data_IF_110023099203
#
_entry.id   IF_110023099203
#
_cell.length_a   1.000
_cell.length_b   1.000
_cell.length_c   1.000
_cell.angle_alpha   90.00
_cell.angle_beta   90.00
_cell.angle_gamma   90.00
#
_symmetry.space_group_name_H-M   'P 1'
#
loop_
_entity.id
_entity.type
_entity.pdbx_description
1 polymer ?
#
# COMPACT_ATOMS: atom_id res chain seq x y z
N UNK A 1 21.09 -45.37 -57.80
CA UNK A 1 19.61 -44.74 -57.92
C UNK A 1 19.20 -45.26 -56.45
N UNK A 2 18.51 -44.61 -56.18
CA UNK A 2 18.61 -43.72 -54.49
C UNK A 2 18.42 -44.56 -53.97
N UNK A 3 19.04 -44.42 -52.43
CA UNK A 3 18.33 -44.91 -51.13
C UNK A 3 17.77 -43.87 -50.92
N UNK A 4 16.08 -43.75 -50.23
CA UNK A 4 16.13 -42.85 -49.14
C UNK A 4 14.88 -43.70 -48.52
N UNK A 5 15.40 -43.61 -47.60
CA UNK A 5 14.90 -44.43 -46.06
C UNK A 5 13.53 -43.68 -45.58
N UNK A 6 12.57 -44.46 -45.69
CA UNK A 6 11.70 -43.78 -44.48
C UNK A 6 11.39 -42.99 -43.18
N UNK A 7 12.30 -42.42 -42.67
CA UNK A 7 12.23 -41.74 -41.14
C UNK A 7 10.91 -41.49 -41.13
N UNK A 8 9.52 -41.77 -40.52
CA UNK A 8 8.42 -41.79 -40.16
C UNK A 8 8.92 -40.83 -38.57
N UNK A 9 9.92 -39.79 -38.49
CA UNK A 9 9.78 -38.58 -36.89
C UNK A 9 8.14 -38.35 -36.42
N UNK A 10 7.92 -38.36 -35.52
CA UNK A 10 6.11 -37.62 -35.03
C UNK A 10 6.40 -36.26 -35.40
N UNK A 11 5.11 -36.24 -36.16
CA UNK A 11 5.04 -35.08 -36.21
C UNK A 11 5.01 -33.88 -35.18
N UNK A 12 5.76 -32.97 -35.55
CA UNK A 12 4.68 -31.18 -34.56
C UNK A 12 4.64 -31.36 -33.84
N UNK A 13 5.26 -30.99 -32.37
CA UNK A 13 4.80 -30.40 -31.15
C UNK A 13 4.57 -29.07 -32.24
N UNK A 14 2.95 -28.50 -32.42
CA UNK A 14 3.21 -27.73 -32.54
C UNK A 14 2.63 -26.50 -31.82
N UNK A 15 3.77 -25.97 -31.25
CA UNK A 15 4.16 -24.67 -30.27
C UNK A 15 3.97 -23.68 -31.26
N UNK A 16 2.64 -23.33 -31.62
CA UNK A 16 2.19 -22.12 -32.08
C UNK A 16 0.54 -22.03 -31.51
N UNK A 17 0.89 -21.01 -30.93
CA UNK A 17 0.14 -19.44 -30.10
C UNK A 17 0.50 -18.69 -29.21
N UNK A 18 1.71 -18.13 -29.92
CA UNK A 18 2.21 -16.49 -29.29
C UNK A 18 1.30 -15.86 -30.28
N UNK A 19 0.73 -14.84 -29.87
CA UNK A 19 0.26 -13.87 -30.90
C UNK A 19 -0.62 -13.03 -30.29
N UNK A 20 -1.29 -12.97 -28.60
CA UNK A 20 -2.06 -12.04 -27.95
C UNK A 20 -1.79 -11.88 -26.45
N UNK A 21 -0.85 -11.28 -25.87
CA UNK A 21 -1.14 -10.52 -24.99
C UNK A 21 -1.12 -11.39 -23.66
N UNK A 22 -0.65 -12.40 -23.22
CA UNK A 22 -0.28 -12.74 -21.96
C UNK A 22 0.47 -12.18 -21.23
N UNK A 23 0.40 -10.80 -20.95
CA UNK A 23 1.39 -9.35 -20.07
C UNK A 23 0.70 -10.11 -18.77
N UNK A 24 1.83 -11.15 -18.26
CA UNK A 24 0.83 -11.41 -16.41
C UNK A 24 0.65 -10.48 -16.01
N UNK A 25 -0.70 -10.44 -14.73
CA UNK A 25 -0.95 -9.63 -14.27
C UNK A 25 0.01 -9.93 -12.77
N UNK A 26 0.54 -8.71 -11.79
CA UNK A 26 1.13 -9.27 -10.80
C UNK A 26 0.07 -7.97 -9.48
N UNK A 27 0.01 -8.21 -8.34
CA UNK A 27 -0.32 -7.65 -7.71
C UNK A 27 0.57 -6.90 -6.28
N UNK A 28 0.92 -5.70 -5.78
CA UNK A 28 1.35 -5.29 -5.06
C UNK A 28 0.97 -4.78 -4.13
N UNK A 29 1.32 -5.44 -3.03
CA UNK A 29 0.65 -5.30 -1.84
C UNK A 29 1.29 -4.32 -1.08
N UNK A 30 1.41 -3.22 -0.01
CA UNK A 30 1.80 -2.28 0.83
C UNK A 30 1.94 -2.89 2.08
N UNK A 31 2.79 -3.94 2.65
CA UNK A 31 3.07 -3.95 4.19
C UNK A 31 4.11 -3.78 5.25
N UNK A 32 3.11 -2.83 6.18
CA UNK A 32 4.20 -2.08 7.32
C UNK A 32 3.93 -2.75 8.61
N UNK A 33 4.40 -2.11 9.39
CA UNK A 33 4.47 -2.98 10.84
C UNK A 33 3.20 -3.08 11.46
N UNK A 34 2.30 -2.27 10.76
CA UNK A 34 0.86 -2.40 11.77
C UNK A 34 -0.50 -2.30 10.86
N UNK A 35 -0.13 -2.36 9.31
CA UNK A 35 -0.87 -2.34 8.42
C UNK A 35 -0.54 -3.05 7.33
N UNK A 36 -1.60 -3.67 6.46
CA UNK A 36 -1.65 -4.23 4.94
C UNK A 36 -2.21 -3.68 4.31
N UNK A 37 -1.87 -2.88 2.92
CA UNK A 37 -2.66 -2.67 1.94
C UNK A 37 -3.18 -3.63 0.70
N UNK A 38 -3.99 -3.95 0.52
CA UNK A 38 -3.71 -5.12 -0.77
C UNK A 38 -3.92 -3.81 -2.23
N UNK A 39 -3.27 -4.67 -2.98
CA UNK A 39 -3.60 -4.06 -4.65
C UNK A 39 -4.33 -5.44 -4.99
N UNK A 40 -6.10 -4.99 -5.31
CA UNK A 40 -6.87 -5.90 -5.64
C UNK A 40 -6.80 -5.44 -7.54
N UNK A 41 -5.91 -4.44 -8.44
CA UNK A 41 -6.12 -4.24 -9.55
C UNK A 41 -4.86 -4.53 -10.54
N UNK A 42 -3.72 -4.94 -9.55
CA UNK A 42 -2.75 -5.15 -10.23
C UNK A 42 -2.28 -4.24 -11.35
N UNK A 43 -0.71 -5.00 -11.84
CA UNK A 43 -0.08 -4.16 -13.39
C UNK A 43 0.27 -5.19 -13.93
N UNK A 44 0.19 -5.45 -15.46
CA UNK A 44 0.67 -6.14 -16.25
C UNK A 44 2.19 -5.74 -16.37
N UNK A 45 3.21 -6.96 -16.77
CA UNK A 45 4.23 -6.73 -17.00
C UNK A 45 4.87 -7.69 -17.91
N UNK A 46 5.95 -7.71 -18.14
CA UNK A 46 6.42 -8.95 -19.10
C UNK A 46 6.84 -10.27 -18.31
N UNK A 47 7.52 -10.13 -17.48
CA UNK A 47 7.73 -10.70 -16.59
C UNK A 47 7.62 -10.02 -14.72
N UNK A 48 8.02 -11.52 -14.13
CA UNK A 48 8.05 -11.05 -12.31
C UNK A 48 9.85 -10.29 -12.08
N UNK A 49 10.73 -9.96 -12.68
CA UNK A 49 11.44 -9.35 -12.53
C UNK A 49 11.48 -7.82 -13.27
N UNK A 50 10.51 -7.49 -14.08
CA UNK A 50 10.26 -5.70 -14.61
C UNK A 50 9.19 -5.85 -13.62
N UNK A 51 8.05 -6.29 -13.09
CA UNK A 51 7.85 -6.08 -12.01
C UNK A 51 8.07 -5.81 -10.83
N UNK A 52 9.27 -6.98 -10.08
CA UNK A 52 10.07 -6.24 -9.30
C UNK A 52 11.12 -4.98 -9.59
N UNK A 53 11.40 -4.67 -10.63
CA UNK A 53 12.54 -3.16 -11.40
C UNK A 53 11.32 -1.96 -10.84
N UNK A 54 10.44 -2.38 -11.19
CA UNK A 54 9.01 -1.41 -11.46
C UNK A 54 9.00 -1.54 -10.07
N UNK A 55 8.68 -1.87 -9.15
CA UNK A 55 8.44 -1.84 -7.45
C UNK A 55 9.63 -0.97 -7.02
N UNK A 56 11.00 -1.16 -7.02
CA UNK A 56 11.70 -0.84 -6.31
C UNK A 56 11.78 0.82 -7.06
N UNK A 57 11.53 1.10 -7.90
CA UNK A 57 11.04 2.13 -8.55
C UNK A 57 10.09 3.06 -7.85
N UNK A 58 9.20 2.67 -7.39
CA UNK A 58 8.46 3.22 -6.44
C UNK A 58 8.62 3.14 -4.74
N UNK A 59 9.37 2.49 -4.78
CA UNK A 59 9.99 2.74 -3.43
C UNK A 59 10.69 3.49 -3.78
N UNK A 60 11.20 4.16 -3.83
CA UNK A 60 12.09 5.09 -4.56
C UNK A 60 10.87 6.50 -4.05
N UNK A 61 10.03 6.74 -4.84
CA UNK A 61 8.98 7.65 -4.93
C UNK A 61 8.21 7.92 -3.65
N UNK A 62 7.98 6.79 -3.17
CA UNK A 62 7.42 6.66 -1.65
C UNK A 62 8.07 6.77 -0.64
N UNK A 63 8.99 5.87 -0.76
CA UNK A 63 10.18 6.90 0.23
C UNK A 63 10.44 8.22 0.45
N UNK A 64 10.66 9.07 -0.66
CA UNK A 64 10.63 10.13 0.17
C UNK A 64 9.59 10.75 0.45
N UNK A 65 8.28 10.45 0.38
CA UNK A 65 7.03 10.89 0.67
C UNK A 65 6.44 10.36 2.10
N UNK A 66 7.26 9.19 2.39
CA UNK A 66 7.00 8.73 3.67
C UNK A 66 8.39 9.33 4.81
N UNK A 67 9.20 9.78 4.01
CA UNK A 67 10.17 10.49 4.94
C UNK A 67 9.55 11.83 5.55
N UNK A 68 9.01 12.34 4.42
CA UNK A 68 8.10 13.92 4.68
C UNK A 68 7.58 13.86 5.89
N UNK A 69 7.10 12.98 5.72
CA UNK A 69 5.69 12.47 7.21
C UNK A 69 6.33 11.57 8.06
N UNK A 70 7.90 11.80 8.18
CA UNK A 70 8.74 11.13 9.48
C UNK A 70 7.85 9.60 9.89
N UNK A 71 7.32 8.96 8.85
CA UNK A 71 6.90 7.66 8.70
C UNK A 71 8.18 6.92 8.43
N UNK A 72 8.79 5.99 8.89
CA UNK A 72 10.12 5.11 9.16
C UNK A 72 9.66 4.18 7.77
N UNK A 73 10.28 4.06 6.69
CA UNK A 73 9.96 3.32 5.56
C UNK A 73 10.57 2.23 5.33
N UNK A 74 11.82 2.12 6.34
CA UNK A 74 12.73 0.90 6.41
C UNK A 74 11.80 -0.32 7.08
N UNK A 75 10.63 -0.62 7.35
CA UNK A 75 10.04 -1.28 8.02
C UNK A 75 8.75 -1.65 7.20
N UNK A 76 8.74 -0.68 5.75
CA UNK A 76 8.11 -1.87 4.85
C UNK A 76 8.05 -2.34 3.47
N UNK A 77 7.46 -3.03 3.11
CA UNK A 77 7.70 -3.97 1.84
C UNK A 77 6.78 -3.51 0.63
N UNK A 78 7.35 -4.14 -0.12
CA UNK A 78 6.07 -4.73 -1.28
C UNK A 78 6.17 -6.23 -1.46
N UNK A 79 4.84 -6.62 -1.37
CA UNK A 79 4.57 -8.35 -1.70
C UNK A 79 4.32 -8.32 -2.74
N UNK A 80 4.97 -8.54 -3.54
CA UNK A 80 4.01 -9.10 -5.18
C UNK A 80 3.75 -10.14 -5.40
N UNK A 81 2.01 -10.26 -5.41
CA UNK A 81 1.64 -11.45 -6.02
C UNK A 81 0.99 -12.15 -7.23
N UNK A 82 0.68 -13.33 -7.57
CA UNK A 82 0.52 -13.85 -9.09
C UNK A 82 -1.40 -13.27 -8.93
N UNK A 83 -2.04 -13.45 -9.96
CA UNK A 83 -3.61 -13.51 -9.98
C UNK A 83 -4.21 -14.51 -9.12
N UNK A 84 -3.55 -16.04 -8.56
CA UNK A 84 -3.78 -16.67 -7.42
C UNK A 84 -3.97 -16.62 -6.30
N UNK A 85 -3.19 -15.14 -6.37
CA UNK A 85 -2.99 -14.29 -5.00
C UNK A 85 -1.55 -14.56 -4.14
N UNK A 86 -0.90 -16.04 -5.01
CA UNK A 86 0.19 -16.18 -4.60
C UNK A 86 1.41 -15.54 -4.42
N UNK A 87 1.83 -15.19 -3.03
CA UNK A 87 2.93 -14.54 -2.84
C UNK A 87 4.28 -14.93 -4.03
N UNK A 88 4.87 -14.09 -4.89
CA UNK A 88 5.98 -14.66 -5.50
C UNK A 88 7.00 -14.09 -5.18
N UNK A 89 7.49 -12.63 -4.87
CA UNK A 89 8.25 -12.23 -4.67
C UNK A 89 7.99 -11.19 -3.11
N UNK A 90 9.01 -10.33 -2.56
CA UNK A 90 8.85 -9.19 -1.61
C UNK A 90 10.36 -8.46 -2.37
N UNK A 91 9.94 -7.10 -2.20
CA UNK A 91 10.67 -5.79 -2.36
C UNK A 91 11.08 -4.96 -1.01
N UNK A 92 12.07 -5.33 -0.30
CA UNK A 92 12.09 -4.91 1.02
C UNK A 92 12.52 -3.43 0.99
N UNK A 93 12.13 -2.14 1.37
CA UNK A 93 12.45 -1.23 1.62
C UNK A 93 13.92 -0.35 1.56
N UNK A 94 14.66 -1.17 2.35
CA UNK A 94 15.95 -1.31 3.16
C UNK A 94 17.09 -2.10 2.11
N UNK A 95 16.69 -2.99 1.31
CA UNK A 95 17.58 -3.34 0.21
C UNK A 95 18.13 -2.70 -0.81
N UNK A 96 17.99 -1.03 -0.55
CA UNK A 96 18.27 -0.29 -1.67
C UNK A 96 19.75 0.32 -1.70
N UNK A 97 20.14 -0.37 -1.37
CA UNK A 97 22.13 0.07 -1.10
C UNK A 97 22.70 -0.63 -1.66
N UNK A 98 22.73 -1.87 -2.77
CA UNK A 98 22.99 -3.00 -2.86
C UNK A 98 23.67 -2.25 -5.09
N UNK A 99 22.44 -2.01 -5.53
CA UNK A 99 22.50 -2.14 -7.42
C UNK A 99 21.86 -1.11 -7.95
N UNK A 100 22.43 0.09 -7.81
CA UNK A 100 22.63 1.70 -8.37
C UNK A 100 22.99 1.18 -9.85
N UNK A 101 22.53 0.85 -10.61
CA UNK A 101 22.94 1.06 -12.14
C UNK A 101 21.88 1.06 -12.86
N UNK A 102 20.33 1.02 -11.99
CA UNK A 102 19.52 1.36 -13.33
C UNK A 102 19.24 2.40 -13.56
N UNK A 103 19.34 2.89 -15.27
CA UNK A 103 18.55 3.97 -15.53
C UNK A 103 17.43 4.58 -15.38
N UNK A 104 17.15 5.84 -14.83
CA UNK A 104 15.73 6.32 -14.77
C UNK A 104 15.16 6.38 -16.13
N UNK A 105 14.01 5.56 -16.43
CA UNK A 105 13.25 5.74 -17.29
C UNK A 105 12.14 7.07 -16.86
N UNK A 106 12.29 8.02 -17.79
CA UNK A 106 11.94 9.26 -17.02
C UNK A 106 10.13 9.20 -17.49
N UNK A 107 9.41 8.13 -17.30
CA UNK A 107 8.17 7.91 -17.42
C UNK A 107 7.59 7.94 -16.14
N UNK A 108 5.76 8.32 -16.14
CA UNK A 108 5.25 8.07 -14.88
C UNK A 108 5.65 6.70 -14.51
N UNK A 109 5.80 6.13 -13.30
CA UNK A 109 5.61 5.02 -12.38
C UNK A 109 3.77 4.70 -12.01
N UNK A 110 3.16 3.77 -12.71
CA UNK A 110 1.92 3.98 -12.45
C UNK A 110 1.59 2.81 -11.00
N UNK A 111 2.61 2.48 -10.11
CA UNK A 111 2.40 1.81 -8.93
C UNK A 111 2.75 2.30 -8.07
N UNK A 112 3.37 3.79 -8.28
CA UNK A 112 3.84 4.80 -7.13
C UNK A 112 2.87 5.42 -7.09
N UNK A 113 2.23 5.85 -8.28
CA UNK A 113 1.19 6.88 -8.35
C UNK A 113 0.11 6.46 -7.64
N UNK A 114 -0.32 4.67 -7.68
CA UNK A 114 -1.64 3.93 -6.96
C UNK A 114 -1.39 3.80 -5.80
N UNK A 115 0.13 3.84 -5.30
CA UNK A 115 0.27 3.51 -3.75
C UNK A 115 0.31 4.75 -3.06
N UNK A 116 0.54 5.89 -3.58
CA UNK A 116 0.47 7.49 -2.90
C UNK A 116 -0.99 7.67 -2.77
N UNK A 117 -1.82 7.14 -4.23
CA UNK A 117 -2.91 7.55 -3.72
C UNK A 117 -3.80 6.75 -2.56
N UNK A 118 -3.00 5.48 -2.33
CA UNK A 118 -3.85 4.79 -1.60
C UNK A 118 -3.67 5.18 -0.19
N UNK A 119 -2.19 5.61 0.05
CA UNK A 119 -1.51 5.90 1.16
C UNK A 119 -2.60 7.47 1.87
N UNK A 120 -2.59 8.12 0.91
CA UNK A 120 -3.44 9.55 0.90
C UNK A 120 -4.49 9.19 1.70
N UNK A 121 -5.15 8.79 1.05
CA UNK A 121 -6.94 8.37 1.52
C UNK A 121 -6.59 7.57 2.84
N UNK A 122 -5.78 6.06 3.04
CA UNK A 122 -5.57 5.55 4.15
C UNK A 122 -4.97 7.29 5.25
N UNK A 123 -4.60 8.16 5.39
CA UNK A 123 -4.34 9.14 5.91
C UNK A 123 -5.23 10.05 6.09
N UNK A 124 -6.26 10.61 5.48
CA UNK A 124 -7.60 11.10 5.19
C UNK A 124 -8.42 10.36 6.17
N UNK A 125 -8.58 9.00 6.75
CA UNK A 125 -9.52 8.24 6.90
C UNK A 125 -8.81 7.97 8.52
N UNK A 126 -7.25 8.13 8.47
CA UNK A 126 -7.13 8.13 10.29
C UNK A 126 -6.73 9.65 10.59
N UNK A 127 -6.89 10.68 10.32
CA UNK A 127 -6.87 12.26 10.72
C UNK A 127 -8.52 12.51 10.90
N UNK A 128 -9.71 11.97 10.21
CA UNK A 128 -11.20 11.67 10.29
C UNK A 128 -11.50 11.43 11.63
N UNK A 129 -11.20 10.05 11.94
CA UNK A 129 -11.03 9.28 12.87
C UNK A 129 -10.71 9.66 14.14
N UNK A 130 -9.51 10.38 14.38
CA UNK A 130 -8.62 11.00 15.30
C UNK A 130 -9.50 12.58 15.30
N UNK A 131 -9.91 12.79 14.58
CA UNK A 131 -10.86 14.21 14.95
C UNK A 131 -11.98 13.65 15.58
N UNK A 132 -12.67 13.09 15.76
CA UNK A 132 -14.18 12.69 16.03
C UNK A 132 -13.66 12.10 17.58
N UNK A 133 -12.68 11.36 17.92
CA UNK A 133 -12.19 11.13 18.88
C UNK A 133 -11.94 12.26 19.87
N UNK A 134 -11.34 13.35 19.25
CA UNK A 134 -11.18 14.70 19.87
C UNK A 134 -12.36 15.05 20.28
N UNK A 135 -13.16 15.08 19.26
CA UNK A 135 -14.46 16.04 19.52
C UNK A 135 -15.26 14.63 20.88
N UNK A 136 -15.20 13.54 20.45
CA UNK A 136 -16.18 12.81 21.70
C UNK A 136 -15.23 13.20 23.00
N UNK A 137 -13.85 13.32 23.20
CA UNK A 137 -13.35 13.77 24.31
C UNK A 137 -13.78 15.26 24.93
N UNK A 138 -13.90 15.96 24.38
CA UNK A 138 -14.06 17.47 24.26
C UNK A 138 -15.72 17.42 24.71
N UNK A 139 -16.60 16.40 24.37
CA UNK A 139 -17.80 16.53 24.54
C UNK A 139 -17.93 16.34 26.00
N UNK A 140 -17.34 15.06 26.52
CA UNK A 140 -17.09 14.40 27.54
C UNK A 140 -17.02 15.61 28.81
N UNK A 141 -15.80 16.05 28.44
CA UNK A 141 -14.76 17.26 29.46
C UNK A 141 -16.03 18.75 29.54
N UNK A 142 -16.90 18.49 28.78
CA UNK A 142 -17.96 20.07 29.10
C UNK A 142 -19.02 19.12 29.90
N UNK A 143 -19.41 18.03 29.32
CA UNK A 143 -20.65 17.38 30.13
C UNK A 143 -20.10 17.37 31.98
N UNK A 144 -18.88 16.83 31.87
CA UNK A 144 -18.37 16.83 33.27
C UNK A 144 -18.39 18.55 34.32
N UNK A 145 -17.54 19.44 33.05
CA UNK A 145 -17.62 20.21 33.92
C UNK A 145 -18.86 21.09 34.58
N UNK A 146 -19.93 20.79 33.82
CA UNK A 146 -21.36 21.44 33.64
C UNK A 146 -21.95 20.62 34.85
N UNK A 147 -21.94 19.03 34.85
CA UNK A 147 -21.93 18.62 36.43
C UNK A 147 -21.07 18.69 37.67
N UNK A 148 -19.98 19.45 37.26
CA UNK A 148 -19.69 20.00 38.93
C UNK A 148 -20.00 21.38 38.88
N UNK A 149 -20.32 22.47 37.97
CA UNK A 149 -20.51 23.74 38.40
C UNK A 149 -22.30 23.60 38.71
N UNK A 150 -23.18 22.63 38.35
CA UNK A 150 -24.19 22.12 38.95
C UNK A 150 -24.28 21.69 40.41
N UNK A 151 -23.45 21.06 40.82
CA UNK A 151 -23.09 20.50 42.06
C UNK A 151 -22.68 21.34 42.88
N UNK A 152 -21.58 22.10 42.89
CA UNK A 152 -21.38 23.41 43.21
C UNK A 152 -22.08 24.58 43.45
N UNK A 153 -23.09 24.95 42.83
CA UNK A 153 -24.76 26.06 42.83
C UNK A 153 -25.40 25.25 43.68
N UNK A 154 -25.26 23.93 43.76
CA UNK A 154 -26.47 22.66 44.97
C UNK A 154 -25.46 22.76 46.54
N UNK A 155 -24.35 22.81 46.55
CA UNK A 155 -23.63 23.22 48.03
C UNK A 155 -23.66 24.36 48.05
N UNK A 156 -23.45 25.61 47.68
CA UNK A 156 -23.99 26.97 48.13
C UNK A 156 -25.49 26.70 48.76
N UNK A 157 -25.60 27.26 50.29
CA UNK A 157 -26.76 27.48 50.86
C UNK A 157 -27.24 28.74 50.61
N UNK A 158 -28.22 28.50 50.13
CA UNK A 158 -29.37 30.52 49.88
C UNK A 158 -29.31 30.68 51.24
N UNK A 159 -27.95 31.70 51.32
CA UNK A 159 -28.01 32.72 52.14
C UNK A 159 -29.63 33.64 52.67
N UNK A 160 -30.63 33.16 52.63
CA UNK A 160 -31.81 34.10 52.44
C UNK A 160 -31.44 34.86 53.70
N UNK A 161 -31.32 36.06 53.43
CA UNK A 161 -31.39 37.19 54.68
C UNK A 161 -32.86 37.54 55.30
N UNK A 162 -32.96 37.14 56.02
CA UNK A 162 -33.92 37.74 57.32
C UNK A 162 -33.45 38.29 58.42
N UNK A 163 -33.32 40.21 58.16
CA UNK A 163 -35.01 40.52 58.31
C UNK A 163 -35.31 40.94 60.06
#
# INVERSE_FOLDING_TARGET
MALDSDVSGPPGVVSEGLGAGLMPRYFFDLVGPQDRQVDDVGLTFDDLDAAYIDAHRAIDDISLEMLRDRIDYRRYRFEIRDEGGRLLMEALFDERLKNAVQKPSAGPNDLAIRVKATLARSRSLRGELAGRLDEARAGVDRLRATLERAGDAAKRPVDTAGG
#
